data_IF_647913753926
#
_entry.id   IF_647913753926
#
_cell.length_a   1.000
_cell.length_b   1.000
_cell.length_c   1.000
_cell.angle_alpha   90.00
_cell.angle_beta   90.00
_cell.angle_gamma   90.00
#
_symmetry.space_group_name_H-M   'P 1'
#
loop_
_entity.id
_entity.type
_entity.pdbx_description
1 polymer ?
#
# COMPACT_ATOMS: atom_id res chain seq x y z
N UNK A 1 -23.35 5.25 65.36
CA UNK A 1 -23.64 5.15 63.86
C UNK A 1 -22.37 5.33 62.90
N UNK A 2 -22.53 4.61 61.91
CA UNK A 2 -21.09 4.40 61.45
C UNK A 2 -20.84 5.07 60.03
N UNK A 3 -19.78 5.55 59.69
CA UNK A 3 -19.39 6.48 58.59
C UNK A 3 -18.98 5.19 57.81
N UNK A 4 -20.01 5.21 56.85
CA UNK A 4 -19.37 4.40 55.17
C UNK A 4 -18.53 5.65 54.23
N UNK A 5 -17.34 5.18 54.25
CA UNK A 5 -16.51 5.68 53.14
C UNK A 5 -16.77 5.38 52.35
N UNK A 6 -16.89 6.29 51.34
CA UNK A 6 -16.95 6.22 49.46
C UNK A 6 -15.79 5.60 48.86
N UNK A 7 -16.17 4.34 48.65
CA UNK A 7 -14.84 3.64 47.47
C UNK A 7 -15.61 3.82 46.14
N UNK A 8 -15.15 5.26 45.50
CA UNK A 8 -14.76 5.30 44.23
C UNK A 8 -13.90 4.29 43.70
N UNK A 9 -13.66 3.18 43.23
CA UNK A 9 -12.58 2.63 42.62
C UNK A 9 -12.04 2.97 41.31
N UNK A 10 -10.98 3.26 41.44
CA UNK A 10 -10.49 3.96 39.75
C UNK A 10 -10.42 2.86 38.75
N UNK A 11 -11.14 3.53 37.88
CA UNK A 11 -11.57 3.20 36.32
C UNK A 11 -10.47 3.50 35.99
N UNK A 12 -9.62 2.37 35.94
CA UNK A 12 -8.22 1.91 34.92
C UNK A 12 -8.72 2.22 33.33
N UNK A 13 -8.45 3.51 32.82
CA UNK A 13 -8.77 3.35 31.32
C UNK A 13 -7.49 2.66 31.24
N UNK A 14 -8.12 1.40 30.66
CA UNK A 14 -7.02 0.64 29.85
C UNK A 14 -6.68 1.04 28.16
N UNK A 15 -5.87 2.61 28.03
CA UNK A 15 -5.50 2.58 26.99
C UNK A 15 -5.29 1.58 25.94
N UNK A 16 -5.98 0.74 25.34
CA UNK A 16 -5.07 0.14 24.47
C UNK A 16 -4.66 0.38 23.29
N UNK A 17 -3.27 0.72 23.62
CA UNK A 17 -2.50 1.17 22.56
C UNK A 17 -2.03 0.69 21.55
N UNK A 18 -3.06 0.47 20.35
CA UNK A 18 -3.30 -0.46 19.30
C UNK A 18 -1.91 0.28 18.55
N UNK A 19 -1.06 -0.76 18.79
CA UNK A 19 0.13 -0.87 18.11
C UNK A 19 -0.45 -1.07 16.23
N UNK A 20 -0.65 0.07 15.51
CA UNK A 20 -0.97 0.20 14.45
C UNK A 20 0.73 -0.58 13.77
N UNK A 21 0.41 -1.34 13.54
CA UNK A 21 1.17 -2.19 12.69
C UNK A 21 1.33 -1.56 11.01
N UNK A 22 2.11 -0.71 11.06
CA UNK A 22 1.72 0.43 10.27
C UNK A 22 1.54 -0.76 8.19
N UNK A 23 0.04 -1.06 8.18
CA UNK A 23 -0.21 -1.88 7.26
C UNK A 23 0.00 -1.74 5.87
N UNK A 24 1.46 -1.92 5.35
CA UNK A 24 0.99 -1.67 3.68
C UNK A 24 0.79 -2.83 2.75
N UNK A 25 -0.24 -3.39 1.97
CA UNK A 25 -0.16 -3.78 1.05
C UNK A 25 -0.18 -3.27 -0.45
N UNK A 26 0.16 -3.72 -1.32
CA UNK A 26 0.69 -3.51 -2.41
C UNK A 26 0.09 -4.30 -3.91
N UNK A 27 -0.90 -4.32 -4.88
CA UNK A 27 -0.94 -5.07 -5.57
C UNK A 27 -0.99 -4.50 -6.80
N UNK A 28 -0.04 -4.85 -8.42
CA UNK A 28 -0.78 -4.52 -9.48
C UNK A 28 -0.74 -6.10 -10.57
N UNK A 29 -1.26 -5.55 -11.56
CA UNK A 29 -1.69 -6.78 -12.71
C UNK A 29 -1.34 -5.85 -13.93
N UNK A 30 -0.19 -5.82 -14.71
CA UNK A 30 -0.12 -5.72 -15.98
C UNK A 30 0.16 -6.48 -17.37
N UNK A 31 -0.78 -6.56 -17.97
CA UNK A 31 -1.07 -6.95 -19.11
C UNK A 31 0.01 -6.77 -19.90
N UNK A 32 0.34 -7.91 -21.07
CA UNK A 32 1.09 -7.63 -22.21
C UNK A 32 0.46 -7.90 -23.46
N UNK A 33 -1.09 -7.89 -23.47
CA UNK A 33 -1.83 -7.46 -24.64
C UNK A 33 -2.25 -6.28 -24.88
N UNK A 34 -2.12 -5.55 -23.64
CA UNK A 34 -2.29 -3.40 -24.11
C UNK A 34 -1.40 -3.35 -23.30
N UNK A 35 -0.80 -3.55 -22.63
CA UNK A 35 0.44 -2.81 -21.73
C UNK A 35 -0.53 -2.29 -20.58
N UNK A 36 -2.23 -2.41 -20.30
CA UNK A 36 -2.37 -2.08 -19.32
C UNK A 36 -2.13 -2.53 -17.37
N UNK A 37 -1.95 -1.61 -16.73
CA UNK A 37 -1.61 -1.94 -15.84
C UNK A 37 -2.52 -1.47 -14.67
N UNK A 38 -3.33 -2.21 -13.90
CA UNK A 38 -4.44 -1.45 -12.60
C UNK A 38 -3.74 -2.41 -11.53
N UNK A 39 -4.31 -1.76 -10.48
CA UNK A 39 -4.01 -2.25 -9.25
C UNK A 39 -3.88 -0.72 -8.00
N UNK A 40 -3.46 -1.04 -7.15
CA UNK A 40 -3.23 -0.07 -6.19
C UNK A 40 -2.72 -0.07 -4.27
N UNK A 41 -2.91 0.43 -3.73
CA UNK A 41 -1.98 0.77 -2.45
C UNK A 41 -3.33 1.13 -1.03
N UNK A 42 -2.98 -0.38 -0.69
CA UNK A 42 -4.05 -0.08 0.88
C UNK A 42 -3.08 -0.10 2.24
N UNK A 43 -3.42 0.98 2.73
CA UNK A 43 -2.57 1.30 4.04
C UNK A 43 -3.42 1.68 5.23
N UNK A 44 -3.23 0.64 6.39
CA UNK A 44 -3.99 0.29 7.34
C UNK A 44 -5.19 -0.09 7.28
N UNK A 45 -5.54 -0.99 6.18
CA UNK A 45 -6.82 -1.25 5.56
C UNK A 45 -7.58 -0.61 4.71
N UNK A 46 -6.85 0.76 4.78
CA UNK A 46 -7.79 1.89 3.84
C UNK A 46 -7.19 1.53 2.65
N UNK A 47 -8.09 1.45 1.45
CA UNK A 47 -7.45 1.83 -0.16
C UNK A 47 -7.08 3.43 -0.03
N UNK A 48 -5.74 3.40 -0.21
CA UNK A 48 -5.11 5.14 -0.59
C UNK A 48 -4.80 5.63 -2.06
N UNK A 49 -4.38 4.54 -2.77
CA UNK A 49 -4.24 4.64 -4.08
C UNK A 49 -4.40 3.71 -5.26
N UNK A 50 -4.80 3.87 -6.40
CA UNK A 50 -5.36 3.00 -7.56
C UNK A 50 -4.45 3.50 -8.78
N UNK A 51 -4.17 2.04 -8.92
CA UNK A 51 -3.34 1.62 -10.36
C UNK A 51 -4.35 1.72 -11.62
N UNK A 52 -4.54 2.66 -12.75
CA UNK A 52 -4.91 2.56 -13.94
C UNK A 52 -4.68 3.40 -15.02
N UNK A 53 -3.97 2.09 -15.90
CA UNK A 53 -3.14 3.50 -16.88
C UNK A 53 -2.49 2.64 -17.87
N UNK A 54 -2.56 2.90 -19.13
CA UNK A 54 -1.78 1.79 -20.21
C UNK A 54 0.02 2.36 -20.02
N UNK A 55 0.12 1.42 -19.22
CA UNK A 55 2.07 1.13 -19.67
C UNK A 55 2.51 1.05 -20.62
N UNK A 56 2.53 1.69 -21.41
CA UNK A 56 3.27 1.21 -22.70
C UNK A 56 4.01 0.07 -22.73
N UNK A 57 4.28 -1.37 -22.86
CA UNK A 57 4.94 -2.74 -23.24
C UNK A 57 4.49 -2.82 -24.44
N UNK A 58 4.65 -2.61 -25.28
CA UNK A 58 5.08 -3.07 -26.66
C UNK A 58 5.91 -4.07 -26.82
N UNK A 59 5.89 -5.29 -25.73
CA UNK A 59 6.74 -6.59 -25.97
C UNK A 59 8.67 -6.08 -26.41
N UNK A 60 8.97 -4.85 -26.13
CA UNK A 60 10.03 -4.37 -25.96
C UNK A 60 10.39 -4.44 -24.64
N UNK A 61 11.96 -4.02 -24.18
CA UNK A 61 12.34 -3.87 -23.28
C UNK A 61 12.07 -2.15 -23.05
N UNK A 62 10.73 -1.97 -22.90
CA UNK A 62 10.13 -0.42 -22.95
C UNK A 62 10.28 -0.10 -21.69
N UNK A 63 11.40 1.14 -21.76
CA UNK A 63 12.49 1.71 -20.42
C UNK A 63 11.90 1.09 -19.37
N UNK A 64 12.75 0.53 -18.58
CA UNK A 64 12.51 -0.36 -17.63
C UNK A 64 12.46 0.50 -16.01
N UNK A 65 12.61 1.82 -15.98
CA UNK A 65 12.78 2.95 -15.87
C UNK A 65 11.53 4.00 -15.34
N UNK A 66 10.23 3.47 -16.64
CA UNK A 66 9.10 4.35 -17.06
C UNK A 66 8.65 4.47 -15.68
N UNK A 67 7.85 5.75 -15.29
CA UNK A 67 7.02 5.96 -13.87
C UNK A 67 5.90 6.25 -14.56
N UNK A 68 4.70 5.40 -14.01
CA UNK A 68 3.42 5.16 -13.96
C UNK A 68 3.01 6.02 -12.42
N UNK A 69 1.84 7.10 -13.33
CA UNK A 69 1.09 7.46 -12.44
C UNK A 69 0.21 6.88 -11.54
N UNK A 70 -0.17 6.90 -10.16
CA UNK A 70 -0.81 6.41 -9.45
C UNK A 70 -1.87 7.34 -8.86
N UNK A 71 -2.83 7.08 -8.97
CA UNK A 71 -4.00 8.25 -8.65
C UNK A 71 -4.52 7.77 -6.77
N UNK A 72 -3.84 8.72 -6.24
CA UNK A 72 -4.36 8.62 -4.74
C UNK A 72 -4.85 9.84 -4.09
N UNK A 73 -6.02 9.20 -3.07
CA UNK A 73 -6.64 9.95 -2.09
C UNK A 73 -5.96 11.28 -1.47
N UNK A 74 -6.29 12.08 -1.20
CA UNK A 74 -5.40 13.69 -0.64
C UNK A 74 -4.90 12.94 0.86
N UNK A 75 -3.26 13.59 0.56
CA UNK A 75 -2.17 13.57 1.58
C UNK A 75 -1.76 12.26 1.20
N UNK A 76 -2.13 11.85 0.52
CA UNK A 76 -1.31 9.99 -0.08
C UNK A 76 -0.49 10.75 -1.37
N UNK A 77 0.92 9.75 -1.66
CA UNK A 77 1.50 9.75 -2.47
C UNK A 77 1.87 8.56 -3.32
N UNK A 78 2.31 7.87 -4.62
CA UNK A 78 2.56 6.97 -4.92
C UNK A 78 3.34 6.80 -6.39
N UNK A 79 4.26 6.30 -6.42
CA UNK A 79 5.43 6.02 -7.70
C UNK A 79 5.59 4.82 -8.09
N UNK A 80 5.12 3.99 -9.38
CA UNK A 80 5.21 2.83 -9.66
C UNK A 80 6.18 2.51 -10.10
N UNK A 81 7.41 1.96 -10.53
CA UNK A 81 8.54 1.89 -11.56
C UNK A 81 8.86 -0.05 -11.64
N UNK A 82 9.62 -0.16 -12.92
CA UNK A 82 10.21 -1.28 -12.94
C UNK A 82 9.28 -2.44 -13.10
N UNK A 83 7.77 -2.05 -14.03
CA UNK A 83 7.16 -3.04 -14.47
C UNK A 83 6.07 -3.49 -12.74
N UNK A 84 5.96 -2.32 -12.22
CA UNK A 84 5.20 -2.53 -10.54
C UNK A 84 6.58 -3.82 -9.98
N UNK A 85 7.51 -3.61 -10.16
CA UNK A 85 8.33 -4.21 -8.85
C UNK A 85 8.90 -2.89 -7.88
N UNK A 86 9.17 -2.00 -8.27
CA UNK A 86 9.58 -0.98 -7.55
C UNK A 86 8.45 0.68 -7.49
N UNK A 87 8.30 0.47 -6.18
CA UNK A 87 7.25 1.14 -5.15
C UNK A 87 8.08 2.09 -4.78
N UNK A 88 7.72 3.56 -4.71
CA UNK A 88 7.49 4.92 -3.87
C UNK A 88 6.70 5.30 -3.55
N UNK A 89 6.25 5.34 -2.05
CA UNK A 89 4.89 6.02 -1.53
C UNK A 89 5.22 6.47 -0.32
N UNK A 90 4.44 7.34 -0.38
CA UNK A 90 3.94 8.45 1.12
C UNK A 90 3.00 8.55 1.48
N UNK A 91 2.59 8.79 2.85
CA UNK A 91 1.66 8.84 3.38
C UNK A 91 1.28 10.13 3.95
N UNK A 92 0.70 10.50 4.31
CA UNK A 92 0.33 11.86 5.46
C UNK A 92 1.99 12.42 6.77
N UNK A 93 2.26 10.94 6.95
CA UNK A 93 3.45 10.52 8.26
C UNK A 93 4.54 10.25 7.86
N UNK A 94 5.00 9.78 7.06
CA UNK A 94 6.09 9.00 6.31
C UNK A 94 6.06 8.74 5.09
N UNK A 95 7.19 8.58 4.25
CA UNK A 95 7.42 8.05 3.00
C UNK A 95 8.18 6.56 3.05
N UNK A 96 8.23 5.63 2.17
CA UNK A 96 8.39 4.38 1.90
C UNK A 96 8.79 4.09 0.76
N UNK A 97 10.08 3.05 0.35
CA UNK A 97 10.18 2.30 -0.64
C UNK A 97 10.26 0.93 -0.41
N UNK A 98 9.41 0.23 -1.98
CA UNK A 98 10.23 -0.85 -1.41
C UNK A 98 9.58 -1.97 -2.75
N UNK A 99 10.45 -3.31 -2.87
CA UNK A 99 10.34 -3.82 -3.69
C UNK A 99 9.06 -4.88 -3.72
N UNK A 100 8.68 -5.02 -4.77
CA UNK A 100 7.37 -6.24 -5.30
C UNK A 100 8.01 -7.19 -5.17
N UNK A 101 7.57 -8.43 -5.23
CA UNK A 101 7.27 -10.02 -5.48
C UNK A 101 6.56 -9.83 -7.03
N UNK A 102 7.14 -10.18 -8.25
CA UNK A 102 6.36 -10.37 -9.22
C UNK A 102 6.61 -11.58 -9.53
N UNK A 103 5.41 -12.18 -10.48
CA UNK A 103 5.46 -13.67 -10.97
C UNK A 103 4.54 -12.92 -12.82
N UNK A 104 5.55 -13.40 -13.49
CA UNK A 104 5.69 -13.60 -14.87
C UNK A 104 5.18 -14.68 -15.47
N UNK A 105 3.45 -14.52 -15.76
CA UNK A 105 3.22 -15.46 -16.74
C UNK A 105 2.82 -15.27 -18.09
N UNK A 106 2.11 -16.42 -18.69
CA UNK A 106 2.11 -15.65 -20.33
C UNK A 106 1.25 -14.61 -20.52
N UNK A 107 0.24 -13.88 -20.12
CA UNK A 107 -0.23 -13.12 -20.58
C UNK A 107 0.11 -11.91 -19.38
N UNK A 108 0.19 -11.78 -18.47
CA UNK A 108 0.52 -10.43 -17.57
C UNK A 108 1.63 -10.82 -16.55
N UNK A 109 2.44 -9.91 -16.16
CA UNK A 109 2.97 -9.17 -14.34
C UNK A 109 2.40 -9.29 -13.19
N UNK A 110 2.26 -10.02 -12.34
CA UNK A 110 1.35 -10.08 -11.55
C UNK A 110 2.55 -9.67 -9.88
N UNK A 111 2.23 -8.41 -9.80
CA UNK A 111 3.34 -7.89 -8.61
C UNK A 111 2.55 -7.42 -7.61
N UNK A 112 3.02 -7.85 -5.80
CA UNK A 112 2.72 -7.84 -4.47
C UNK A 112 3.71 -7.59 -3.48
N UNK A 113 3.53 -6.72 -2.71
CA UNK A 113 4.25 -6.58 -1.30
C UNK A 113 3.36 -6.34 -0.29
N UNK A 114 3.45 -7.08 0.90
CA UNK A 114 3.34 -6.46 2.11
C UNK A 114 4.17 -5.93 2.81
N UNK A 115 4.35 -4.88 3.02
CA UNK A 115 5.08 -4.04 4.44
C UNK A 115 4.75 -3.89 5.83
N UNK A 116 5.45 -4.20 6.34
CA UNK A 116 5.79 -4.29 7.90
C UNK A 116 4.86 -5.43 8.48
N UNK A 117 4.44 -6.53 7.64
CA UNK A 117 4.00 -7.44 8.10
C UNK A 117 2.80 -7.79 8.81
N UNK A 118 1.51 -7.64 7.88
CA UNK A 118 0.27 -8.25 7.70
C UNK A 118 0.15 -9.28 6.77
#
# INVERSE_FOLDING_TARGET
MHFSLVSVAPAAILLLASTAQACLNFGAVTSYENGHMDGGITDNGAHTCTINTVAGFDGEPTDENAYWPVSCISGYSATVRNKGADIEYCNPSNCFTFSATCDYDRDAIRCNANVFGC
#
